data_IF_598201881285
#
_entry.id   IF_598201881285
#
_cell.length_a   1.000
_cell.length_b   1.000
_cell.length_c   1.000
_cell.angle_alpha   90.00
_cell.angle_beta   90.00
_cell.angle_gamma   90.00
#
_symmetry.space_group_name_H-M   'P 1'
#
loop_
_entity.id
_entity.type
_entity.pdbx_description
1 polymer ?
#
# COMPACT_ATOMS: atom_id res chain seq x y z
N UNK A 1 -20.96 -20.10 65.26
CA UNK A 1 -21.99 -20.71 64.95
C UNK A 1 -22.47 -20.53 63.49
N UNK A 2 -21.78 -22.21 63.26
CA UNK A 2 -23.10 -23.31 62.93
C UNK A 2 -23.55 -22.80 61.98
N UNK A 3 -23.87 -23.19 60.37
CA UNK A 3 -23.79 -24.81 60.49
C UNK A 3 -24.07 -24.92 58.39
N UNK A 4 -23.03 -26.27 58.30
CA UNK A 4 -23.02 -27.27 57.97
C UNK A 4 -24.71 -27.63 57.59
N UNK A 5 -25.17 -28.43 56.26
CA UNK A 5 -24.75 -29.75 55.74
C UNK A 5 -25.35 -30.19 54.38
N UNK A 6 -24.77 -30.97 53.58
CA UNK A 6 -24.34 -31.88 53.26
C UNK A 6 -24.73 -32.37 51.67
N UNK A 7 -23.81 -33.29 51.23
CA UNK A 7 -23.13 -34.42 50.74
C UNK A 7 -24.51 -35.24 50.24
N UNK A 8 -23.36 -36.31 48.71
CA UNK A 8 -23.82 -37.21 48.16
C UNK A 8 -24.87 -37.75 47.32
N UNK A 9 -23.84 -38.20 46.47
CA UNK A 9 -23.98 -39.46 45.51
C UNK A 9 -24.79 -40.19 44.91
N UNK A 10 -24.68 -41.01 44.18
CA UNK A 10 -25.31 -41.50 43.25
C UNK A 10 -26.44 -42.84 43.25
N UNK A 11 -27.17 -42.87 41.95
CA UNK A 11 -27.74 -44.00 41.49
C UNK A 11 -27.74 -44.95 40.73
N UNK A 12 -26.92 -45.78 40.27
CA UNK A 12 -26.86 -46.90 39.11
C UNK A 12 -28.68 -48.04 39.29
N UNK A 13 -28.43 -48.88 38.29
CA UNK A 13 -28.90 -50.53 38.00
C UNK A 13 -30.62 -49.79 37.76
N UNK A 14 -30.68 -50.83 36.36
CA UNK A 14 -30.20 -52.23 36.34
C UNK A 14 -31.35 -52.42 34.97
N UNK A 15 -29.97 -53.18 34.31
CA UNK A 15 -29.88 -54.35 33.98
C UNK A 15 -31.49 -55.53 33.03
N UNK A 16 -31.15 -55.65 32.16
CA UNK A 16 -31.72 -57.40 31.49
C UNK A 16 -31.52 -57.83 30.35
N UNK A 17 -30.90 -58.53 30.26
CA UNK A 17 -30.68 -59.91 29.76
C UNK A 17 -30.73 -60.11 27.86
N UNK A 18 -29.05 -60.38 27.70
CA UNK A 18 -28.79 -61.91 26.63
C UNK A 18 -29.89 -62.33 25.65
N UNK A 19 -30.02 -62.48 24.79
CA UNK A 19 -29.80 -63.49 23.91
C UNK A 19 -29.34 -63.94 22.81
N UNK A 20 -28.63 -65.01 22.84
CA UNK A 20 -27.72 -65.88 22.23
C UNK A 20 -28.24 -65.77 20.54
N UNK A 21 -26.81 -65.99 19.76
CA UNK A 21 -26.29 -66.97 18.57
C UNK A 21 -27.14 -66.54 17.47
N UNK A 22 -26.72 -67.17 16.13
CA UNK A 22 -25.65 -67.95 16.00
C UNK A 22 -24.35 -67.32 15.22
N UNK A 23 -23.11 -68.19 15.55
CA UNK A 23 -22.03 -68.25 14.43
C UNK A 23 -22.53 -68.20 13.63
N UNK A 24 -21.78 -67.65 12.21
CA UNK A 24 -21.75 -67.93 10.86
C UNK A 24 -20.34 -68.54 10.70
N UNK A 25 -20.66 -69.92 9.96
CA UNK A 25 -19.46 -71.10 9.51
C UNK A 25 -18.87 -70.16 8.55
N UNK A 26 -17.54 -70.76 8.43
CA UNK A 26 -16.86 -71.16 7.58
C UNK A 26 -17.38 -71.17 6.00
N UNK A 27 -17.48 -70.29 5.04
CA UNK A 27 -17.45 -71.15 3.92
C UNK A 27 -16.22 -70.92 3.16
N UNK A 28 -15.78 -72.27 2.34
CA UNK A 28 -14.80 -72.64 1.73
C UNK A 28 -14.77 -72.06 0.53
N UNK A 29 -13.44 -71.68 -0.09
CA UNK A 29 -13.32 -71.27 -1.60
C UNK A 29 -14.15 -71.92 -2.59
N UNK A 30 -14.69 -70.92 -3.33
CA UNK A 30 -15.01 -71.44 -4.72
C UNK A 30 -14.24 -70.41 -5.89
N UNK A 31 -13.48 -70.94 -6.60
CA UNK A 31 -12.56 -70.62 -7.60
C UNK A 31 -13.42 -69.98 -8.61
N UNK A 32 -13.36 -68.35 -9.16
CA UNK A 32 -13.57 -67.59 -9.96
C UNK A 32 -12.95 -67.37 -11.47
N UNK A 33 -13.67 -68.48 -12.80
CA UNK A 33 -12.59 -68.56 -13.60
C UNK A 33 -12.06 -66.94 -14.23
N UNK A 34 -10.30 -66.91 -14.31
CA UNK A 34 -10.25 -66.00 -15.42
C UNK A 34 -10.68 -64.58 -15.47
N UNK A 35 -10.78 -64.01 -14.66
CA UNK A 35 -10.33 -62.55 -14.27
C UNK A 35 -9.38 -62.13 -14.94
N UNK A 36 -8.89 -61.33 -16.23
CA UNK A 36 -7.89 -61.34 -16.48
C UNK A 36 -6.67 -59.76 -15.73
N UNK A 37 -5.74 -60.07 -15.73
CA UNK A 37 -4.70 -58.93 -14.76
C UNK A 37 -5.01 -57.28 -15.31
N UNK A 38 -5.72 -57.36 -16.91
CA UNK A 38 -5.74 -55.81 -17.39
C UNK A 38 -7.22 -55.31 -16.49
N UNK A 39 -8.55 -56.13 -15.79
CA UNK A 39 -8.86 -55.19 -15.51
C UNK A 39 -8.91 -54.82 -14.26
N UNK A 40 -7.74 -55.50 -13.24
CA UNK A 40 -7.57 -54.48 -11.90
C UNK A 40 -6.70 -53.68 -12.44
N UNK A 41 -5.96 -53.58 -12.89
CA UNK A 41 -5.25 -52.25 -13.62
C UNK A 41 -6.00 -51.38 -13.96
N UNK A 42 -6.73 -51.30 -14.75
CA UNK A 42 -7.58 -50.61 -15.39
C UNK A 42 -8.21 -49.68 -14.58
N UNK A 43 -9.03 -50.20 -12.93
CA UNK A 43 -9.80 -49.26 -12.14
C UNK A 43 -8.58 -48.65 -11.37
N UNK A 44 -7.44 -49.23 -11.22
CA UNK A 44 -6.22 -48.55 -10.38
C UNK A 44 -5.52 -47.71 -11.15
N UNK A 45 -5.58 -47.25 -12.88
CA UNK A 45 -5.35 -46.04 -13.87
C UNK A 45 -6.49 -45.12 -13.67
N UNK A 46 -8.05 -45.53 -13.36
CA UNK A 46 -8.65 -44.67 -13.36
C UNK A 46 -9.04 -43.67 -12.42
N UNK A 47 -8.32 -44.36 -10.98
CA UNK A 47 -8.72 -43.42 -9.69
C UNK A 47 -6.74 -42.43 -9.50
N UNK A 48 -6.39 -43.04 -10.62
CA UNK A 48 -5.04 -42.25 -10.52
C UNK A 48 -5.16 -41.17 -11.37
N UNK A 49 -6.20 -41.21 -12.32
CA UNK A 49 -6.81 -39.66 -13.53
C UNK A 49 -7.58 -39.28 -12.31
N UNK A 50 -7.80 -39.11 -11.21
CA UNK A 50 -8.97 -38.16 -10.35
C UNK A 50 -8.05 -37.34 -9.75
N UNK A 51 -6.61 -37.19 -9.62
CA UNK A 51 -5.53 -36.41 -8.62
C UNK A 51 -5.14 -35.26 -10.11
N UNK A 52 -5.97 -35.10 -11.15
CA UNK A 52 -5.18 -33.80 -11.70
C UNK A 52 -5.60 -32.87 -10.67
N UNK A 53 -4.96 -32.24 -9.91
CA UNK A 53 -5.15 -31.44 -8.45
C UNK A 53 -5.09 -30.25 -10.04
N UNK A 54 -6.47 -29.40 -9.56
CA UNK A 54 -6.63 -28.31 -9.96
C UNK A 54 -5.30 -27.55 -9.95
N UNK A 55 -4.05 -26.76 -10.18
CA UNK A 55 -3.37 -25.98 -9.86
C UNK A 55 -4.18 -24.56 -9.56
N UNK A 56 -4.59 -24.42 -8.55
CA UNK A 56 -4.80 -23.05 -8.03
C UNK A 56 -3.73 -22.06 -8.65
N UNK A 57 -3.61 -21.24 -9.51
CA UNK A 57 -3.02 -20.00 -9.54
C UNK A 57 -2.91 -19.66 -7.97
N UNK A 58 -1.44 -19.90 -7.85
CA UNK A 58 -1.10 -19.21 -6.40
C UNK A 58 -1.56 -18.07 -5.93
N UNK A 59 -2.57 -17.12 -5.25
CA UNK A 59 -2.42 -16.02 -4.94
C UNK A 59 -1.53 -14.86 -4.89
N UNK A 60 -0.96 -13.67 -5.89
CA UNK A 60 -0.16 -12.72 -5.88
C UNK A 60 0.13 -12.13 -4.73
N UNK A 61 1.08 -12.21 -3.72
CA UNK A 61 1.19 -11.33 -2.72
C UNK A 61 0.61 -9.89 -3.26
N UNK A 62 0.22 -9.19 -2.35
CA UNK A 62 -0.11 -8.06 -2.24
C UNK A 62 1.01 -7.01 -1.82
N UNK A 63 1.14 -5.55 -2.66
CA UNK A 63 2.34 -4.76 -2.48
C UNK A 63 2.11 -3.34 -2.37
N UNK A 64 2.27 -2.23 -1.84
CA UNK A 64 2.20 -0.96 -2.09
C UNK A 64 3.12 0.11 -2.48
N UNK A 65 3.45 0.52 -3.58
CA UNK A 65 4.16 1.97 -3.37
C UNK A 65 3.64 3.20 -3.52
N UNK A 66 3.94 4.20 -1.95
CA UNK A 66 3.38 5.19 -1.92
C UNK A 66 4.40 6.41 -2.36
N UNK A 67 4.78 6.62 -3.46
CA UNK A 67 5.34 7.80 -4.22
C UNK A 67 5.08 8.97 -3.93
N UNK A 68 5.90 10.19 -3.73
CA UNK A 68 5.77 11.19 -3.60
C UNK A 68 6.82 12.07 -5.05
N UNK A 69 6.17 12.75 -5.21
CA UNK A 69 6.80 13.93 -6.05
C UNK A 69 6.53 15.37 -5.68
N UNK A 70 7.58 15.79 -4.67
CA UNK A 70 7.87 17.25 -3.59
C UNK A 70 7.45 18.56 -5.10
N UNK A 71 6.18 19.51 -4.70
CA UNK A 71 6.11 20.08 -4.96
C UNK A 71 5.93 20.06 -6.63
N UNK A 72 5.20 19.47 -7.18
CA UNK A 72 4.69 18.62 -8.38
C UNK A 72 3.27 18.70 -9.14
N UNK A 73 2.96 20.37 -9.64
CA UNK A 73 1.75 20.97 -9.89
C UNK A 73 1.12 19.80 -11.13
N UNK A 74 0.05 19.60 -10.88
CA UNK A 74 -0.73 18.22 -11.99
C UNK A 74 -1.01 18.97 -13.45
N UNK A 75 -1.39 20.41 -13.33
CA UNK A 75 -1.42 20.81 -15.13
C UNK A 75 0.43 21.47 -15.87
N UNK A 76 1.30 21.21 -14.66
CA UNK A 76 2.40 21.02 -15.74
C UNK A 76 3.04 19.98 -15.74
N UNK A 77 2.80 18.80 -15.18
CA UNK A 77 2.57 17.48 -15.44
C UNK A 77 1.90 17.13 -16.65
N UNK A 78 0.76 17.26 -16.61
CA UNK A 78 0.16 16.94 -17.81
C UNK A 78 0.25 18.18 -19.39
N UNK A 79 1.34 18.72 -18.98
CA UNK A 79 2.15 19.34 -20.17
C UNK A 79 3.24 18.49 -20.64
N UNK A 80 4.16 19.02 -19.52
CA UNK A 80 5.29 17.78 -19.78
C UNK A 80 5.29 16.15 -20.60
N UNK A 81 6.60 15.54 -21.00
CA UNK A 81 5.98 14.51 -21.54
C UNK A 81 6.50 13.48 -20.24
N UNK A 82 5.45 12.95 -19.94
CA UNK A 82 5.57 11.67 -18.72
C UNK A 82 5.25 10.79 -18.81
N UNK A 83 5.33 9.70 -19.97
CA UNK A 83 4.71 8.13 -20.47
C UNK A 83 4.62 7.21 -19.62
N UNK A 84 5.30 7.28 -18.46
CA UNK A 84 5.52 6.31 -16.97
C UNK A 84 4.13 6.84 -16.33
N UNK A 85 4.19 7.80 -15.62
CA UNK A 85 2.62 8.87 -15.39
C UNK A 85 1.47 8.60 -15.73
N UNK A 86 1.50 9.03 -17.23
CA UNK A 86 0.59 8.53 -18.22
C UNK A 86 0.30 7.25 -18.28
N UNK A 87 1.12 6.00 -18.25
CA UNK A 87 0.77 4.81 -18.17
C UNK A 87 -0.06 4.38 -16.44
N UNK A 88 0.62 5.41 -15.76
CA UNK A 88 -0.13 4.94 -14.25
C UNK A 88 -1.61 5.12 -14.48
N UNK A 89 -1.47 6.61 -14.76
CA UNK A 89 -2.95 7.13 -14.93
C UNK A 89 -3.96 6.23 -16.11
N UNK A 90 -3.52 5.86 -17.51
CA UNK A 90 -4.37 5.13 -18.15
C UNK A 90 -4.67 3.56 -17.45
N UNK A 91 -3.89 3.49 -16.37
CA UNK A 91 -4.17 1.84 -16.00
C UNK A 91 -4.80 1.90 -14.49
N UNK A 92 -5.05 3.11 -14.11
CA UNK A 92 -5.37 3.49 -12.60
C UNK A 92 -6.64 4.46 -12.63
N UNK A 93 -6.66 5.10 -11.89
CA UNK A 93 -7.69 6.49 -11.05
C UNK A 93 -6.80 7.31 -10.97
N UNK A 94 -7.50 8.54 -11.40
CA UNK A 94 -6.69 9.97 -10.87
C UNK A 94 -7.44 11.15 -11.09
N UNK A 95 -6.94 12.39 -10.49
CA UNK A 95 -7.49 13.38 -10.58
C UNK A 95 -6.87 14.22 -9.87
N UNK A 96 -7.15 15.46 -9.89
CA UNK A 96 -6.28 16.79 -8.87
C UNK A 96 -7.03 16.22 -7.59
N UNK A 97 -6.35 16.30 -6.91
CA UNK A 97 -6.06 16.31 -5.19
C UNK A 97 -6.65 18.11 -4.17
N UNK A 98 -7.08 18.04 -3.31
CA UNK A 98 -6.54 19.11 -2.90
C UNK A 98 -5.49 18.52 -1.29
N UNK A 99 -4.83 19.49 -0.76
CA UNK A 99 -4.42 19.36 0.05
C UNK A 99 -4.70 19.93 1.54
N UNK A 100 -5.89 20.52 1.43
CA UNK A 100 -6.53 20.95 2.36
C UNK A 100 -8.33 20.49 2.23
N UNK A 101 -8.64 19.48 2.92
CA UNK A 101 -10.25 19.84 3.06
C UNK A 101 -10.97 20.87 3.89
N UNK A 102 -12.40 20.85 3.78
CA UNK A 102 -13.35 21.66 4.32
C UNK A 102 -13.40 21.95 5.81
N UNK A 103 -11.90 21.12 6.24
CA UNK A 103 -12.22 21.12 7.83
C UNK A 103 -10.47 22.23 8.02
N UNK A 104 -10.62 23.40 7.59
CA UNK A 104 -9.34 24.10 7.59
C UNK A 104 -8.92 24.37 9.26
N UNK A 105 -7.54 24.44 8.92
CA UNK A 105 -6.45 25.56 10.33
C UNK A 105 -5.52 25.84 10.07
N UNK A 106 -5.10 27.33 10.40
CA UNK A 106 -4.04 27.83 9.66
C UNK A 106 -2.68 27.39 9.45
N UNK A 107 -2.80 26.24 9.32
CA UNK A 107 -1.06 25.24 8.54
C UNK A 107 -1.10 25.76 7.64
N UNK A 108 0.73 25.64 7.08
CA UNK A 108 0.91 26.62 5.55
C UNK A 108 0.89 25.27 4.64
N UNK A 109 0.92 25.70 3.36
CA UNK A 109 0.71 24.25 2.50
C UNK A 109 2.24 24.48 1.79
N UNK A 110 2.91 23.84 3.03
CA UNK A 110 4.37 23.97 2.56
C UNK A 110 4.52 22.00 2.73
N UNK A 111 5.92 21.75 2.80
CA UNK A 111 6.18 20.46 2.69
C UNK A 111 5.93 19.81 4.08
N UNK A 112 6.12 20.16 4.86
CA UNK A 112 6.44 19.52 6.19
C UNK A 112 4.84 19.50 6.21
N UNK A 113 3.60 20.37 6.40
CA UNK A 113 1.84 19.58 6.46
C UNK A 113 1.88 18.98 5.53
N UNK A 114 1.85 19.35 4.44
CA UNK A 114 1.68 18.31 3.36
C UNK A 114 1.80 17.03 3.71
N UNK A 115 3.08 16.96 3.75
CA UNK A 115 3.89 15.42 3.51
C UNK A 115 3.24 14.75 5.20
N UNK A 116 3.60 15.19 5.85
CA UNK A 116 2.14 14.77 7.39
C UNK A 116 1.02 13.93 7.03
N UNK A 117 0.33 14.74 6.60
CA UNK A 117 -0.96 14.13 6.08
C UNK A 117 -1.09 13.21 4.98
N UNK A 118 -0.22 13.69 3.83
CA UNK A 118 0.34 12.35 3.10
C UNK A 118 0.44 11.13 4.41
N UNK A 119 0.92 11.05 4.94
CA UNK A 119 1.99 9.84 5.02
C UNK A 119 1.01 9.58 7.06
N UNK A 120 0.27 10.15 7.15
CA UNK A 120 -0.58 9.68 7.97
C UNK A 120 -1.86 9.61 8.14
N UNK A 121 -2.27 10.30 6.91
CA UNK A 121 -3.83 10.19 6.20
C UNK A 121 -4.55 10.87 7.70
N UNK A 122 -3.89 11.69 7.64
CA UNK A 122 -4.70 12.97 9.42
C UNK A 122 -4.46 14.54 8.53
N UNK A 123 -5.39 15.00 8.63
CA UNK A 123 -4.90 16.85 8.58
C UNK A 123 -3.83 17.13 9.60
N UNK A 124 -3.55 18.68 9.82
CA UNK A 124 -2.45 19.23 10.41
C UNK A 124 -3.20 19.54 11.59
N UNK A 125 -4.34 19.51 11.92
CA UNK A 125 -5.30 20.18 13.11
C UNK A 125 -4.96 18.35 13.88
N UNK A 126 -4.65 17.46 13.60
CA UNK A 126 -4.41 16.26 14.04
C UNK A 126 -2.75 16.30 14.11
N UNK A 127 -2.03 15.70 13.10
CA UNK A 127 -0.79 15.85 12.92
C UNK A 127 0.09 16.87 13.94
N UNK A 128 -0.35 18.30 13.80
CA UNK A 128 0.07 18.97 14.51
C UNK A 128 1.41 20.02 13.93
N UNK A 129 1.69 19.87 12.38
CA UNK A 129 2.80 20.12 11.51
C UNK A 129 1.89 21.29 10.85
N UNK A 130 2.54 22.21 11.29
CA UNK A 130 2.03 23.41 10.79
C UNK A 130 3.01 24.22 9.45
N UNK A 131 4.25 24.22 9.53
CA UNK A 131 5.68 24.34 8.55
C UNK A 131 6.39 23.45 8.66
N UNK A 132 7.45 23.72 7.76
CA UNK A 132 9.06 22.86 7.96
C UNK A 132 9.56 23.23 9.55
N UNK A 133 9.05 23.71 10.13
CA UNK A 133 9.57 23.65 11.64
C UNK A 133 9.68 22.55 12.28
N UNK A 134 8.31 21.69 11.72
CA UNK A 134 7.60 20.44 13.41
C UNK A 134 7.63 20.70 14.46
N UNK A 135 7.15 21.64 14.35
CA UNK A 135 7.53 21.74 16.09
C UNK A 135 5.70 21.19 16.87
N UNK A 136 6.52 20.61 17.89
CA UNK A 136 5.78 19.43 18.42
C UNK A 136 4.22 18.59 17.85
N UNK A 137 4.90 17.96 16.98
CA UNK A 137 3.87 16.80 16.01
C UNK A 137 3.29 15.76 16.86
N UNK A 138 2.71 15.33 16.33
CA UNK A 138 1.89 14.41 17.02
C UNK A 138 1.69 12.59 16.34
N UNK A 139 2.72 12.22 15.87
CA UNK A 139 3.40 11.29 15.42
C UNK A 139 3.58 10.19 16.76
N UNK A 140 3.05 10.11 17.73
CA UNK A 140 2.90 9.07 18.76
C UNK A 140 1.39 8.93 18.59
N UNK A 141 0.66 9.97 18.39
CA UNK A 141 -1.19 9.38 17.81
C UNK A 141 -0.90 9.37 16.19
N UNK A 142 -0.72 9.92 15.75
CA UNK A 142 -0.97 9.29 14.18
C UNK A 142 0.37 9.50 13.47
N UNK A 143 0.94 8.24 14.30
CA UNK A 143 2.21 7.76 13.21
C UNK A 143 1.81 7.64 11.71
N UNK A 144 3.32 7.28 10.73
CA UNK A 144 3.09 6.91 9.95
C UNK A 144 2.80 5.56 9.62
N UNK A 145 2.46 5.81 8.03
CA UNK A 145 1.49 4.56 8.24
C UNK A 145 2.32 3.13 8.10
N UNK A 146 3.34 2.81 7.57
CA UNK A 146 4.22 1.93 8.02
C UNK A 146 3.70 1.07 9.86
N UNK A 147 3.45 2.24 11.18
CA UNK A 147 3.08 1.53 12.00
C UNK A 147 1.80 0.72 12.26
N UNK A 148 0.73 0.94 11.12
CA UNK A 148 -0.22 0.14 10.94
C UNK A 148 0.03 -0.89 10.14
N UNK A 149 0.90 -1.05 8.97
CA UNK A 149 1.46 -2.47 8.31
C UNK A 149 2.03 -3.20 9.23
N UNK A 150 2.88 -2.78 10.32
CA UNK A 150 3.36 -3.46 10.93
C UNK A 150 2.63 -3.95 12.01
N UNK A 151 1.70 -3.57 12.71
CA UNK A 151 0.79 -3.86 13.63
C UNK A 151 -0.10 -4.98 13.29
N UNK A 152 -0.66 -4.93 11.71
CA UNK A 152 -1.20 -6.02 11.65
C UNK A 152 -0.54 -6.85 10.67
N UNK A 153 0.25 -6.59 9.99
CA UNK A 153 1.20 -7.65 9.39
C UNK A 153 2.53 -7.59 10.09
N UNK A 154 2.58 -8.13 11.44
CA UNK A 154 4.63 -8.02 11.86
C UNK A 154 5.57 -8.28 10.38
N UNK A 155 5.17 -9.53 9.91
CA UNK A 155 6.42 -9.77 9.36
C UNK A 155 6.36 -9.10 8.09
N UNK A 156 5.60 -8.38 7.44
CA UNK A 156 5.28 -7.47 6.46
C UNK A 156 6.88 -6.41 6.23
N UNK A 157 7.70 -6.63 5.79
CA UNK A 157 9.36 -5.69 4.99
C UNK A 157 8.60 -4.76 4.42
N UNK A 158 9.14 -3.23 4.86
CA UNK A 158 8.56 -1.91 4.87
C UNK A 158 9.88 -1.04 4.82
N UNK A 159 10.11 -0.10 3.33
CA UNK A 159 10.69 0.22 3.33
C UNK A 159 10.58 2.02 2.58
N UNK A 160 11.83 2.71 3.70
CA UNK A 160 11.61 3.76 2.78
C UNK A 160 13.14 4.45 2.07
N UNK A 161 13.02 5.58 1.10
CA UNK A 161 13.75 5.77 0.34
C UNK A 161 13.51 7.17 0.28
N UNK A 162 13.89 8.28 0.97
CA UNK A 162 13.63 9.51 1.42
C UNK A 162 15.35 11.15 1.11
N UNK A 163 15.17 11.79 0.49
CA UNK A 163 16.12 12.77 0.36
C UNK A 163 15.56 14.42 0.62
N UNK A 164 14.71 13.87 1.59
CA UNK A 164 14.45 15.84 2.29
C UNK A 164 14.39 15.02 4.05
N UNK A 165 15.14 15.53 4.67
CA UNK A 165 15.36 15.11 6.10
C UNK A 165 14.46 15.07 7.30
N UNK A 166 13.42 16.40 6.72
CA UNK A 166 12.18 16.35 7.91
C UNK A 166 11.30 14.67 7.84
N UNK A 167 10.99 14.30 6.55
CA UNK A 167 10.47 12.98 6.87
C UNK A 167 11.10 11.95 7.72
N UNK A 168 12.47 12.09 7.30
CA UNK A 168 13.34 10.42 7.88
C UNK A 168 13.41 11.19 9.38
N UNK A 169 13.18 12.37 9.81
CA UNK A 169 14.11 12.75 10.98
C UNK A 169 12.58 12.37 12.02
N UNK A 170 11.19 13.05 11.80
CA UNK A 170 10.23 12.77 11.99
C UNK A 170 8.92 12.48 11.80
N UNK A 171 9.07 11.82 10.53
CA UNK A 171 7.59 11.10 9.94
C UNK A 171 8.04 9.87 9.89
N UNK A 172 9.18 9.17 9.80
CA UNK A 172 8.89 7.36 9.61
C UNK A 172 9.89 6.67 10.67
N UNK A 173 8.89 6.67 11.10
CA UNK A 173 9.11 5.47 12.87
C UNK A 173 9.27 4.09 12.74
N UNK A 174 8.85 3.57 11.49
CA UNK A 174 9.04 2.33 11.54
C UNK A 174 9.10 1.23 10.12
N UNK A 175 10.16 1.93 9.63
CA UNK A 175 10.67 1.48 8.24
C UNK A 175 11.69 0.45 9.09
N UNK A 176 11.77 -0.86 8.35
CA UNK A 176 12.44 -1.84 8.32
C UNK A 176 14.16 -1.42 7.67
N UNK A 177 14.08 -1.32 6.49
CA UNK A 177 15.23 -0.45 5.64
C UNK A 177 14.69 1.05 5.77
N UNK A 178 15.73 1.99 5.98
CA UNK A 178 15.70 3.78 5.52
C UNK A 178 16.65 4.04 5.14
N UNK A 179 16.29 4.67 3.90
CA UNK A 179 17.59 4.83 2.62
C UNK A 179 17.26 6.44 2.61
N UNK A 180 18.43 7.16 2.95
CA UNK A 180 18.75 8.54 2.95
C UNK A 180 19.90 8.74 1.99
N UNK A 181 19.07 9.31 0.70
CA UNK A 181 20.12 9.99 -0.40
C UNK A 181 20.71 11.18 -0.59
N UNK A 182 20.49 11.65 0.72
CA UNK A 182 21.23 13.18 1.04
C UNK A 182 22.59 13.08 0.95
N UNK A 183 23.08 11.47 1.09
CA UNK A 183 25.13 11.37 1.83
C UNK A 183 26.03 11.84 0.43
N UNK A 184 25.28 11.69 -0.51
CA UNK A 184 26.38 12.50 -1.89
C UNK A 184 26.40 13.56 -2.01
N UNK A 185 26.99 14.21 -2.48
CA UNK A 185 26.74 15.41 -2.83
C UNK A 185 26.15 16.17 -3.40
N UNK A 186 25.63 17.47 -2.83
CA UNK A 186 23.97 18.42 -2.78
C UNK A 186 23.49 18.18 -4.46
N UNK A 187 22.99 17.86 -4.84
CA UNK A 187 22.39 17.20 -6.19
C UNK A 187 21.08 16.97 -6.52
N UNK A 188 19.61 17.51 -6.21
CA UNK A 188 18.63 16.82 -6.34
C UNK A 188 18.55 15.51 -7.50
N UNK A 189 18.52 16.21 -8.52
CA UNK A 189 18.97 15.37 -9.57
C UNK A 189 19.56 13.94 -9.11
N UNK A 190 21.01 14.01 -8.74
CA UNK A 190 21.67 12.63 -8.25
C UNK A 190 21.06 12.43 -6.76
N UNK A 191 20.26 13.18 -6.16
CA UNK A 191 19.37 12.24 -4.89
C UNK A 191 18.63 11.45 -5.50
N UNK A 192 17.11 11.81 -6.42
CA UNK A 192 16.50 11.33 -7.43
C UNK A 192 16.68 9.97 -8.12
N UNK A 193 18.03 10.53 -9.03
CA UNK A 193 18.04 9.10 -9.57
C UNK A 193 18.71 8.38 -8.73
N UNK A 194 19.79 8.40 -7.51
CA UNK A 194 19.99 7.39 -6.49
C UNK A 194 19.02 6.58 -5.63
N UNK A 195 17.90 7.35 -5.53
CA UNK A 195 16.25 7.23 -4.77
C UNK A 195 15.70 5.79 -5.61
N UNK A 196 15.51 6.31 -6.48
CA UNK A 196 15.27 5.50 -7.68
C UNK A 196 16.09 4.28 -8.04
N UNK A 197 17.53 4.12 -8.04
CA UNK A 197 18.51 3.18 -8.20
C UNK A 197 18.01 2.40 -7.44
N UNK A 198 17.98 2.97 -5.88
CA UNK A 198 17.95 2.20 -4.41
C UNK A 198 16.67 1.22 -4.26
N UNK A 199 15.54 2.06 -5.15
CA UNK A 199 13.79 1.18 -5.30
C UNK A 199 14.52 0.26 -6.01
N UNK A 200 14.56 0.87 -6.93
CA UNK A 200 14.64 -0.94 -8.29
C UNK A 200 15.37 -2.09 -7.43
N UNK A 201 16.79 -1.39 -6.88
CA UNK A 201 17.62 -3.00 -6.46
C UNK A 201 16.52 -3.79 -4.91
N UNK A 202 16.28 -2.61 -3.99
CA UNK A 202 15.27 -3.17 -2.94
C UNK A 202 14.05 -3.80 -2.89
N UNK A 203 13.15 -3.74 -4.35
CA UNK A 203 11.91 -4.40 -4.97
C UNK A 203 12.35 -5.85 -5.51
N UNK A 204 13.53 -5.56 -5.69
CA UNK A 204 14.29 -6.89 -6.62
C UNK A 204 14.83 -8.01 -5.47
N UNK A 205 15.49 -7.28 -4.53
CA UNK A 205 16.01 -7.95 -3.36
C UNK A 205 15.22 -8.05 -1.87
N UNK A 206 14.16 -7.48 -1.70
CA UNK A 206 13.80 -7.47 -0.52
C UNK A 206 11.82 -7.57 -0.32
N UNK A 207 11.86 -7.76 -1.41
CA UNK A 207 10.43 -7.54 -2.15
C UNK A 207 9.29 -7.05 -1.28
N UNK A 208 9.71 -5.87 -0.72
CA UNK A 208 8.67 -4.85 0.14
C UNK A 208 7.28 -5.18 -0.12
N UNK A 209 6.56 -5.31 1.80
CA UNK A 209 5.24 -5.16 1.42
C UNK A 209 4.85 -3.63 1.25
N UNK A 210 5.45 -2.92 1.88
CA UNK A 210 5.37 -1.44 1.49
C UNK A 210 6.60 -1.17 1.79
N UNK A 211 6.34 0.45 0.51
CA UNK A 211 7.51 0.89 0.02
C UNK A 211 7.24 2.52 0.17
N UNK A 212 7.90 3.42 0.80
CA UNK A 212 7.32 5.10 0.71
C UNK A 212 8.71 5.19 0.11
N UNK A 213 8.82 6.24 -1.24
CA UNK A 213 9.35 6.86 -2.41
C UNK A 213 9.28 8.44 -2.36
N UNK A 214 10.55 8.97 -2.38
CA UNK A 214 10.17 10.29 -2.18
C UNK A 214 11.27 10.86 -3.26
N UNK A 215 10.69 11.88 -4.74
CA UNK A 215 11.58 12.71 -5.28
C UNK A 215 11.38 14.00 -4.91
N UNK A 216 12.57 14.66 -5.02
CA UNK A 216 12.30 16.41 -4.58
C UNK A 216 12.98 16.88 -5.63
N UNK A 217 13.55 16.67 -6.84
CA UNK A 217 13.44 17.49 -7.75
C UNK A 217 12.95 18.42 -8.24
N UNK A 218 11.78 18.51 -8.59
CA UNK A 218 10.65 19.05 -9.08
C UNK A 218 10.44 20.56 -8.17
N UNK A 219 10.58 20.27 -7.12
CA UNK A 219 9.77 21.00 -6.17
C UNK A 219 11.40 22.30 -5.99
N UNK A 220 12.29 21.67 -5.75
CA UNK A 220 13.73 22.55 -5.83
C UNK A 220 14.35 23.27 -7.53
N UNK A 221 13.83 22.31 -8.35
CA UNK A 221 13.65 23.49 -9.64
C UNK A 221 12.63 24.57 -9.74
N UNK A 222 11.71 24.30 -9.04
CA UNK A 222 10.53 25.31 -9.10
C UNK A 222 10.80 26.36 -8.02
N UNK A 223 12.13 25.69 -7.03
CA UNK A 223 12.25 27.15 -6.31
C UNK A 223 13.14 27.89 -7.35
N UNK A 224 13.93 27.15 -7.78
CA UNK A 224 14.76 27.79 -8.55
C UNK A 224 14.52 28.85 -9.80
N UNK A 225 13.46 28.00 -10.84
CA UNK A 225 13.43 28.81 -11.79
C UNK A 225 12.02 29.11 -11.96
N UNK A 226 11.13 28.46 -10.95
CA UNK A 226 9.33 28.82 -11.01
C UNK A 226 8.60 27.40 -11.37
N UNK A 227 7.49 27.55 -10.43
CA UNK A 227 6.27 26.24 -10.68
C UNK A 227 5.54 26.91 -11.55
N UNK A 228 5.59 26.69 -12.52
CA UNK A 228 5.06 27.05 -14.29
C UNK A 228 5.02 25.91 -15.30
N UNK A 229 3.94 25.78 -15.67
CA UNK A 229 3.98 25.02 -17.03
C UNK A 229 4.79 25.69 -18.22
N UNK A 230 5.35 27.27 -18.38
CA UNK A 230 6.26 27.86 -19.43
C UNK A 230 7.44 27.59 -18.71
N UNK A 231 7.80 27.58 -17.94
CA UNK A 231 9.21 26.73 -17.08
C UNK A 231 9.75 26.10 -17.79
N UNK A 232 10.81 25.77 -18.68
CA UNK A 232 11.31 24.94 -19.77
C UNK A 232 12.63 23.80 -18.39
N UNK A 233 13.06 24.35 -17.23
CA UNK A 233 13.56 23.85 -16.27
C UNK A 233 12.96 23.34 -15.72
N UNK A 234 11.28 23.33 -14.90
CA UNK A 234 10.65 22.83 -14.25
C UNK A 234 9.92 21.84 -15.08
N UNK A 235 9.69 21.59 -16.24
CA UNK A 235 9.06 20.75 -17.26
C UNK A 235 10.26 19.92 -17.29
N UNK A 236 11.11 19.88 -17.71
CA UNK A 236 12.85 18.96 -17.88
C UNK A 236 12.66 18.29 -16.44
N UNK A 237 12.58 18.95 -15.14
CA UNK A 237 12.74 18.27 -14.20
C UNK A 237 11.70 17.08 -14.10
N UNK A 238 10.26 17.73 -14.33
CA UNK A 238 9.08 16.36 -14.08
C UNK A 238 9.39 15.62 -15.04
N UNK A 239 9.73 15.42 -15.98
CA UNK A 239 10.16 14.57 -17.33
C UNK A 239 11.30 13.70 -16.92
N UNK A 240 12.23 14.30 -16.46
CA UNK A 240 13.62 13.01 -15.63
C UNK A 240 13.11 12.38 -14.81
N UNK A 241 11.89 13.38 -13.65
CA UNK A 241 11.93 12.16 -12.61
C UNK A 241 10.38 11.12 -13.52
N UNK A 242 9.98 11.42 -14.17
CA UNK A 242 8.99 10.45 -15.02
C UNK A 242 10.07 9.63 -15.43
N UNK A 243 11.09 9.66 -16.18
CA UNK A 243 12.42 8.70 -16.59
C UNK A 243 12.24 7.86 -15.74
N UNK A 244 12.55 8.06 -13.95
CA UNK A 244 13.26 7.64 -12.52
C UNK A 244 11.97 6.79 -12.54
N UNK A 245 10.30 7.06 -12.30
CA UNK A 245 9.23 6.35 -12.08
C UNK A 245 9.22 4.99 -12.82
N UNK A 246 9.84 5.28 -14.62
CA UNK A 246 9.67 4.18 -15.37
C UNK A 246 10.79 3.21 -14.35
N UNK A 247 12.07 3.36 -14.28
CA UNK A 247 13.08 2.56 -13.44
C UNK A 247 12.49 1.65 -12.73
N UNK A 248 11.74 2.80 -11.53
CA UNK A 248 10.88 1.44 -10.54
C UNK A 248 10.05 0.96 -11.33
N UNK A 249 9.51 0.96 -11.95
CA UNK A 249 8.47 0.29 -12.67
C UNK A 249 8.53 -0.91 -13.12
N UNK A 250 9.55 -0.64 -14.06
CA UNK A 250 9.70 -1.81 -14.74
C UNK A 250 11.13 -2.89 -13.11
N UNK A 251 11.19 -2.60 -12.55
CA UNK A 251 11.55 -3.59 -11.23
C UNK A 251 10.42 -4.24 -10.62
N UNK A 252 8.92 -3.35 -10.33
CA UNK A 252 7.65 -4.20 -10.23
C UNK A 252 7.54 -4.49 -11.35
N UNK A 253 7.46 -4.36 -12.82
CA UNK A 253 6.89 -5.91 -13.65
C UNK A 253 7.89 -6.95 -13.73
N UNK A 254 8.87 -6.97 -13.35
CA UNK A 254 9.56 -8.10 -13.09
C UNK A 254 8.76 -9.39 -12.07
N UNK A 255 8.33 -8.75 -11.45
CA UNK A 255 7.47 -9.79 -9.66
C UNK A 255 6.44 -9.98 -10.44
N UNK A 256 6.19 -11.12 -11.01
CA UNK A 256 4.89 -11.51 -11.74
C UNK A 256 3.81 -12.53 -10.48
N UNK A 257 4.85 -13.14 -9.52
CA UNK A 257 4.48 -13.24 -8.00
C UNK A 257 3.03 -12.04 -7.37
N UNK A 258 3.85 -10.96 -7.66
CA UNK A 258 3.46 -9.87 -7.05
C UNK A 258 2.27 -9.00 -7.47
N UNK A 259 1.68 -9.01 -6.91
CA UNK A 259 0.44 -7.95 -7.29
C UNK A 259 0.44 -5.90 -6.94
N UNK A 260 1.24 -5.52 -7.15
CA UNK A 260 1.64 -4.11 -6.88
C UNK A 260 0.71 -2.74 -7.02
N UNK A 261 -0.01 -1.70 -5.63
CA UNK A 261 -0.85 -1.13 -6.09
C UNK A 261 0.30 0.37 -6.05
N UNK A 262 0.59 0.80 -7.11
CA UNK A 262 1.02 2.30 -7.37
C UNK A 262 0.06 3.97 -6.73
N UNK A 263 0.52 4.17 -5.29
CA UNK A 263 0.09 5.37 -5.35
C UNK A 263 0.97 6.97 -5.35
N UNK A 264 0.31 7.75 -6.25
CA UNK A 264 1.48 8.56 -6.59
C UNK A 264 0.61 9.87 -5.90
N UNK A 265 1.03 10.77 -5.59
CA UNK A 265 1.06 12.27 -4.95
C UNK A 265 1.65 13.38 -4.74
N UNK A 266 1.73 14.13 -4.62
CA UNK A 266 2.44 15.34 -5.03
C UNK A 266 2.04 16.66 -3.17
N UNK A 267 2.39 16.73 -2.12
CA UNK A 267 2.09 17.69 -0.83
C UNK A 267 2.03 19.29 -1.65
N UNK A 268 2.14 19.83 -2.38
CA UNK A 268 1.83 21.16 -3.05
C UNK A 268 2.28 21.01 -4.35
N UNK A 269 1.74 22.41 -4.40
CA UNK A 269 1.86 23.07 -5.70
C UNK A 269 2.98 24.42 -5.47
N UNK A 270 2.34 25.20 -6.40
CA UNK A 270 3.64 26.17 -6.53
C UNK A 270 3.32 27.92 -7.39
N UNK A 271 3.49 28.85 -7.10
CA UNK A 271 3.57 29.87 -7.92
C UNK A 271 4.35 30.74 -7.55
N UNK A 272 4.75 31.52 -8.85
CA UNK A 272 6.45 32.08 -9.41
C UNK A 272 7.39 31.05 -8.21
N UNK A 273 8.30 31.52 -7.71
CA UNK A 273 9.49 30.40 -6.97
C UNK A 273 9.01 30.29 -5.54
N UNK A 274 8.09 30.26 -5.26
CA UNK A 274 7.13 30.17 -3.73
C UNK A 274 6.19 29.56 -3.86
N UNK A 275 5.63 28.76 -2.72
CA UNK A 275 4.95 27.72 -2.17
C UNK A 275 4.00 28.07 -0.82
N UNK A 276 4.21 29.14 0.03
CA UNK A 276 3.63 29.39 1.22
C UNK A 276 2.44 30.47 0.71
N UNK A 277 1.54 29.85 1.57
CA UNK A 277 0.37 30.76 1.80
C UNK A 277 -0.81 30.67 0.75
N UNK A 278 -1.07 29.04 0.05
CA UNK A 278 -1.54 28.42 -0.41
C UNK A 278 -3.03 28.55 -0.65
N UNK A 279 -3.76 29.26 1.00
CA UNK A 279 -5.24 28.84 0.67
C UNK A 279 -6.19 29.40 0.19
N UNK A 280 -5.82 30.25 -0.34
CA UNK A 280 -6.74 30.80 -1.85
C UNK A 280 -5.72 30.94 -3.29
N UNK A 281 -4.93 30.46 -3.25
CA UNK A 281 -3.98 29.90 -4.79
C UNK A 281 -4.43 28.50 -4.94
N UNK A 282 -5.27 28.41 -6.22
CA UNK A 282 -5.42 27.49 -6.56
C UNK A 282 -3.89 26.72 -6.87
N UNK A 283 -3.06 27.23 -7.56
CA UNK A 283 -1.61 27.08 -8.44
C UNK A 283 -0.86 26.23 -7.42
N UNK A 284 -1.14 26.55 -6.17
CA UNK A 284 -0.72 25.94 -4.69
C UNK A 284 -1.27 25.03 -3.97
N UNK A 285 -2.68 24.97 -3.61
CA UNK A 285 -3.24 24.27 -3.22
C UNK A 285 -3.44 22.87 -3.57
N UNK A 286 -3.78 22.84 -5.13
CA UNK A 286 -4.10 21.72 -6.07
C UNK A 286 -2.84 21.10 -6.28
N UNK A 287 -2.96 19.46 -5.82
CA UNK A 287 -1.84 18.53 -5.75
C UNK A 287 -2.85 18.08 -6.83
N UNK A 288 -2.34 16.48 -6.94
CA UNK A 288 -3.36 15.28 -7.47
C UNK A 288 -3.04 14.11 -6.76
N UNK A 289 -3.89 12.70 -6.75
CA UNK A 289 -3.96 11.30 -6.36
C UNK A 289 -3.93 10.46 -7.72
N UNK A 290 -2.94 9.64 -8.02
CA UNK A 290 -3.06 8.57 -9.34
C UNK A 290 -2.93 7.25 -8.38
N UNK A 291 -4.23 6.53 -8.47
CA UNK A 291 -4.10 5.01 -7.81
C UNK A 291 -3.80 4.09 -8.85
N UNK A 292 -2.50 2.96 -9.16
CA UNK A 292 -2.85 2.32 -10.15
C UNK A 292 -2.25 1.26 -9.96
N UNK A 293 -2.53 0.36 -10.74
CA UNK A 293 -2.51 -1.19 -10.46
C UNK A 293 -3.59 -2.26 -10.64
N UNK A 294 -3.61 -3.63 -10.26
CA UNK A 294 -4.21 -4.63 -10.93
C UNK A 294 -5.63 -4.29 -10.08
N UNK A 295 -5.31 -3.82 -8.85
CA UNK A 295 -6.47 -3.48 -7.93
C UNK A 295 -7.53 -2.02 -7.86
N UNK A 296 -6.69 -1.54 -9.22
CA UNK A 296 -7.04 0.11 -9.15
C UNK A 296 -8.21 0.08 -10.25
N UNK A 297 -9.37 1.16 -9.91
CA UNK A 297 -10.22 0.87 -10.98
C UNK A 297 -9.18 1.53 -11.65
N UNK A 298 -10.37 2.09 -13.04
CA UNK A 298 -9.72 2.90 -13.84
C UNK A 298 -10.79 4.00 -14.35
N UNK A 299 -10.18 5.28 -14.70
CA UNK A 299 -10.66 6.81 -15.19
C UNK A 299 -10.60 7.48 -14.26
N UNK A 300 -11.43 8.61 -14.54
CA UNK A 300 -11.06 9.80 -13.55
C UNK A 300 -11.96 9.58 -12.24
N UNK A 301 -11.59 10.02 -10.56
CA UNK A 301 -12.40 10.56 -9.60
C UNK A 301 -13.26 11.37 -9.82
N UNK A 302 -14.86 10.38 -9.77
CA UNK A 302 -16.11 11.36 -9.85
C UNK A 302 -16.21 12.29 -8.74
N UNK A 303 -15.43 12.43 -7.74
CA UNK A 303 -15.70 13.06 -6.54
C UNK A 303 -14.54 13.38 -6.31
N UNK A 304 -14.21 14.81 -5.25
CA UNK A 304 -12.92 15.15 -5.12
C UNK A 304 -12.47 14.13 -3.36
N UNK A 305 -11.13 14.32 -4.35
CA UNK A 305 -10.20 13.52 -3.09
C UNK A 305 -8.89 14.49 -3.18
N UNK A 306 -8.41 13.94 -2.06
CA UNK A 306 -7.59 14.40 -0.98
C UNK A 306 -6.20 13.79 -0.84
N UNK A 307 -5.49 14.34 -0.18
CA UNK A 307 -3.95 13.96 -0.26
C UNK A 307 -3.77 12.80 0.96
N UNK A 308 -4.87 13.32 2.14
CA UNK A 308 -5.10 12.29 3.18
C UNK A 308 -5.44 10.65 2.67
N UNK A 309 -6.39 10.83 1.28
CA UNK A 309 -6.94 9.79 0.98
C UNK A 309 -5.70 8.43 0.71
N UNK A 310 -4.00 8.89 0.56
CA UNK A 310 -3.27 7.95 -0.19
C UNK A 310 -2.65 6.84 1.30
N UNK A 311 -2.96 7.01 1.88
CA UNK A 311 -2.45 6.32 3.10
C UNK A 311 -3.91 4.79 3.28
N UNK A 312 -4.99 5.68 3.61
CA UNK A 312 -6.11 4.67 3.74
C UNK A 312 -5.82 3.79 2.57
N UNK A 313 -5.93 4.44 1.14
CA UNK A 313 -6.36 3.61 0.03
C UNK A 313 -4.93 2.49 -0.13
N UNK A 314 -3.60 2.61 0.79
CA UNK A 314 -3.00 1.86 0.99
C UNK A 314 -3.03 0.29 1.88
N UNK A 315 -3.29 0.99 2.63
CA UNK A 315 -3.92 0.09 3.73
C UNK A 315 -5.32 -0.83 3.48
N UNK A 316 -6.13 -0.04 2.96
CA UNK A 316 -7.14 -0.90 2.76
C UNK A 316 -6.31 -1.53 1.43
N UNK A 317 -6.00 -1.68 0.29
CA UNK A 317 -5.35 -2.42 -0.59
C UNK A 317 -4.86 -3.77 -0.30
N UNK A 318 -3.76 -3.38 0.78
CA UNK A 318 -3.33 -4.36 2.03
C UNK A 318 -3.70 -5.66 2.52
N UNK A 319 -5.50 -4.97 2.21
CA UNK A 319 -6.47 -6.28 3.50
C UNK A 319 -6.43 -5.48 4.54
N UNK A 320 -5.70 -4.77 5.38
CA UNK A 320 -6.38 -3.83 6.42
C UNK A 320 -7.19 -3.22 6.89
N UNK A 321 -8.04 -3.85 8.19
CA UNK A 321 -9.45 -3.47 8.33
C UNK A 321 -8.92 -2.03 8.73
N UNK A 322 -8.87 -0.99 8.49
CA UNK A 322 -8.96 0.35 9.29
C UNK A 322 -9.90 0.91 10.53
N UNK A 323 -9.61 0.59 11.65
CA UNK A 323 -9.98 0.83 12.67
C UNK A 323 -10.79 2.00 12.86
N UNK A 324 -11.50 2.22 13.52
CA UNK A 324 -12.29 4.39 13.64
C UNK A 324 -11.36 4.41 14.80
N UNK A 325 -10.62 3.37 15.70
CA UNK A 325 -9.88 4.14 16.53
C UNK A 325 -8.81 5.02 16.24
N UNK A 326 -8.17 4.63 14.88
CA UNK A 326 -7.06 5.08 14.34
C UNK A 326 -7.62 6.88 13.52
N UNK A 327 -8.78 7.12 13.90
CA UNK A 327 -8.91 8.45 13.79
C UNK A 327 -8.65 8.86 12.34
N UNK A 328 -8.52 8.62 11.01
CA UNK A 328 -7.77 8.86 9.68
C UNK A 328 -9.22 9.72 9.43
N UNK A 329 -8.69 10.37 8.71
CA UNK A 329 -9.64 11.60 8.24
C UNK A 329 -9.40 11.29 6.86
N UNK A 330 -8.75 10.89 5.88
CA UNK A 330 -8.67 10.57 4.56
C UNK A 330 -9.79 8.97 4.83
N UNK A 331 -10.12 8.62 3.49
CA UNK A 331 -11.09 7.22 3.40
C UNK A 331 -10.39 6.19 2.24
N UNK A 332 -10.29 5.40 1.92
CA UNK A 332 -10.14 4.25 0.66
C UNK A 332 -10.23 4.76 -0.27
N UNK A 333 -9.78 5.31 -1.65
CA UNK A 333 -10.50 5.57 -3.15
C UNK A 333 -9.55 4.94 -4.03
N UNK A 334 -10.95 4.75 -5.00
CA UNK A 334 -9.91 3.89 -6.20
C UNK A 334 -9.70 2.98 -6.51
N UNK A 335 -10.11 2.01 -5.49
CA UNK A 335 -9.92 0.96 -5.50
C UNK A 335 -11.13 0.13 -6.17
N UNK A 336 -10.84 -1.05 -6.70
CA UNK A 336 -11.88 -2.37 -7.38
C UNK A 336 -12.86 -2.78 -6.05
N UNK A 337 -14.26 -2.61 -6.23
CA UNK A 337 -14.77 -3.65 -5.31
C UNK A 337 -14.04 -4.49 -5.32
N UNK A 338 -13.60 -5.55 -4.20
CA UNK A 338 -13.69 -7.10 -4.27
C UNK A 338 -15.05 -7.63 -4.69
N UNK A 339 -14.95 -8.07 -5.89
CA UNK A 339 -16.13 -9.00 -6.09
C UNK A 339 -15.90 -10.15 -5.54
N UNK A 340 -16.79 -10.29 -4.23
CA UNK A 340 -17.39 -11.62 -3.90
C UNK A 340 -17.76 -12.85 -4.65
#
# INVERSE_FOLDING_TARGET
>A
MCGWTGTSSPNKLAGKRLRNLPNYHHFPLGDLPGGSLMSRIILSLVLLCLSIGTATAAEKSKHVLLLGIDGCRFDAMSKAKTPNLDKLMANGKYSNALILGDRYQENDTVSGPGWGSIVTGVWADKHNVQDNGFKEPHFDKFPHFFHWVKQELPEAKTISIINWSPIKTFMVSDADISIDTTTIPKSYQLWDNTAAAQAADLIEKESPTAMMLYFGEVDETGHAHGFHPSVPEYIDAIEHVDSLVGKVLEAIEKKTDQEWLIVVTSDHGGLGTGHGGGHDKPEILNSFLIVSGEGAEKGKFDKQVYIVDAVPTCLAYLGLKIDDAWQLDGHPVGLKSDEK
#
